data_IF_702589243750
#
_entry.id   IF_702589243750
#
_cell.length_a   1.000
_cell.length_b   1.000
_cell.length_c   1.000
_cell.angle_alpha   90.00
_cell.angle_beta   90.00
_cell.angle_gamma   90.00
#
_symmetry.space_group_name_H-M   'P 1'
#
loop_
_entity.id
_entity.type
_entity.pdbx_description
1 polymer ?
#
# COMPACT_ATOMS: atom_id res chain seq x y z
N UNK A 1 -23.78 30.58 29.41
CA UNK A 1 -23.35 29.10 29.36
C UNK A 1 -23.40 28.36 28.05
N UNK A 2 -22.03 28.72 28.25
CA UNK A 2 -21.61 28.33 26.48
C UNK A 2 -21.26 26.92 26.70
N UNK A 3 -22.09 26.04 25.87
CA UNK A 3 -21.95 24.82 25.84
C UNK A 3 -20.75 24.51 25.43
N UNK A 4 -19.65 23.38 25.81
CA UNK A 4 -18.80 22.60 25.66
C UNK A 4 -19.46 21.39 24.47
N UNK A 5 -19.38 22.37 23.63
CA UNK A 5 -19.43 21.54 21.75
C UNK A 5 -17.79 20.95 22.29
N UNK A 6 -18.18 19.22 22.49
CA UNK A 6 -17.17 18.73 22.36
C UNK A 6 -16.43 18.36 20.72
N UNK A 7 -15.62 19.48 19.95
CA UNK A 7 -14.73 19.51 19.15
C UNK A 7 -14.56 18.36 18.56
N UNK A 8 -15.27 17.01 18.13
CA UNK A 8 -13.94 16.36 17.39
C UNK A 8 -13.85 16.30 16.14
N UNK A 9 -12.29 16.14 15.86
CA UNK A 9 -11.70 16.51 14.78
C UNK A 9 -12.26 16.03 13.63
N UNK A 10 -12.65 16.91 12.48
CA UNK A 10 -13.07 15.90 11.42
C UNK A 10 -11.97 15.44 10.61
N UNK A 11 -12.28 14.05 10.43
CA UNK A 11 -10.89 13.65 9.31
C UNK A 11 -12.53 12.76 7.99
N UNK A 12 -11.39 12.96 7.10
CA UNK A 12 -11.76 12.27 5.81
C UNK A 12 -10.76 11.39 5.23
N UNK A 13 -10.79 10.25 5.25
CA UNK A 13 -10.53 9.36 3.51
C UNK A 13 -10.44 9.16 2.50
N UNK A 14 -10.01 10.05 1.76
CA UNK A 14 -10.17 10.10 0.40
C UNK A 14 -9.16 8.54 -0.44
N UNK A 15 -9.91 7.62 -0.87
CA UNK A 15 -9.33 6.83 -2.15
C UNK A 15 -9.45 7.38 -3.50
N UNK A 16 -8.45 7.20 -3.99
CA UNK A 16 -8.24 7.81 -5.15
C UNK A 16 -8.08 6.94 -6.11
N UNK A 17 -8.13 6.20 -7.10
CA UNK A 17 -7.91 5.19 -8.37
C UNK A 17 -8.49 3.85 -8.07
N UNK A 18 -8.30 3.03 -8.74
CA UNK A 18 -8.47 1.93 -8.39
C UNK A 18 -8.14 1.20 -6.99
N UNK A 19 -6.89 1.24 -6.48
CA UNK A 19 -6.08 0.92 -5.30
C UNK A 19 -6.69 1.45 -4.15
N UNK A 20 -7.11 3.09 -4.52
CA UNK A 20 -7.44 3.61 -3.27
C UNK A 20 -8.95 3.43 -2.75
N UNK A 21 -9.75 2.91 -3.92
CA UNK A 21 -10.91 3.04 -3.49
C UNK A 21 -10.99 1.32 -2.98
N UNK A 22 -10.12 0.94 -3.61
CA UNK A 22 -10.40 -0.58 -2.81
C UNK A 22 -9.79 -0.73 -1.29
N UNK A 23 -9.12 0.27 -1.09
CA UNK A 23 -8.51 0.63 0.16
C UNK A 23 -9.36 1.31 1.38
N UNK A 24 -10.51 1.91 0.00
CA UNK A 24 -11.54 2.64 0.78
C UNK A 24 -12.46 1.51 1.27
N UNK A 25 -12.85 0.97 0.21
CA UNK A 25 -14.17 -0.29 0.47
C UNK A 25 -13.68 -1.15 1.85
N UNK A 26 -12.35 -1.67 1.79
CA UNK A 26 -11.46 -2.52 2.78
C UNK A 26 -11.63 -1.94 3.86
N UNK A 27 -11.32 -0.38 3.96
CA UNK A 27 -11.46 0.17 5.69
C UNK A 27 -13.33 0.09 5.77
N UNK A 28 -13.73 0.48 4.97
CA UNK A 28 -15.23 0.47 5.59
C UNK A 28 -15.86 -1.00 6.01
N UNK A 29 -15.18 -1.99 5.18
CA UNK A 29 -15.93 -3.47 5.70
C UNK A 29 -15.12 -3.59 6.99
N UNK A 30 -13.91 -3.49 6.96
CA UNK A 30 -13.68 -3.68 8.52
C UNK A 30 -14.02 -2.75 9.31
N UNK A 31 -14.95 -1.96 9.27
CA UNK A 31 -15.88 -1.32 10.37
C UNK A 31 -14.90 0.22 10.86
N UNK A 32 -13.94 0.37 10.23
CA UNK A 32 -13.15 1.57 10.55
C UNK A 32 -14.10 2.51 10.78
N UNK A 33 -14.33 3.42 12.15
CA UNK A 33 -14.85 4.38 11.94
C UNK A 33 -14.56 5.85 12.60
N UNK A 34 -15.45 7.15 13.20
CA UNK A 34 -14.86 8.47 13.07
C UNK A 34 -14.64 9.40 11.95
N UNK A 35 -14.37 8.63 10.34
CA UNK A 35 -13.96 9.32 9.62
C UNK A 35 -15.06 9.11 8.36
N UNK A 36 -15.29 10.41 7.55
CA UNK A 36 -15.98 9.94 6.29
C UNK A 36 -15.45 9.71 5.18
N UNK A 37 -15.49 8.62 4.08
CA UNK A 37 -15.07 8.47 3.20
C UNK A 37 -15.40 8.45 2.16
N UNK A 38 -14.51 9.40 1.34
CA UNK A 38 -14.33 9.69 0.08
C UNK A 38 -14.00 8.95 -1.41
N UNK A 39 -14.73 8.69 -1.89
CA UNK A 39 -14.01 7.70 -3.28
C UNK A 39 -14.24 8.51 -4.92
N UNK A 40 -12.93 8.54 -4.94
CA UNK A 40 -12.72 9.29 -6.24
C UNK A 40 -11.85 8.67 -7.24
N UNK A 41 -12.08 8.42 -8.51
CA UNK A 41 -11.76 7.43 -9.27
C UNK A 41 -12.32 8.04 -11.43
N UNK A 42 -11.84 7.82 -12.25
CA UNK A 42 -12.09 7.85 -13.51
C UNK A 42 -12.30 6.87 -14.17
N UNK A 43 -12.58 5.41 -13.65
CA UNK A 43 -13.40 4.54 -13.68
C UNK A 43 -14.77 4.56 -13.45
N UNK A 44 -16.10 4.56 -13.78
CA UNK A 44 -17.15 4.82 -13.48
C UNK A 44 -18.00 3.61 -12.59
N UNK A 45 -17.38 2.12 -13.14
CA UNK A 45 -17.41 1.29 -12.82
C UNK A 45 -17.18 0.91 -11.53
N UNK A 46 -16.06 1.11 -11.25
CA UNK A 46 -15.70 0.93 -9.92
C UNK A 46 -15.81 1.98 -8.65
N UNK A 47 -16.49 2.90 -8.94
CA UNK A 47 -16.97 3.58 -8.64
C UNK A 47 -18.59 3.21 -7.53
N UNK A 48 -19.21 3.10 -8.95
CA UNK A 48 -20.84 2.45 -8.43
C UNK A 48 -20.23 1.20 -7.36
N UNK A 49 -19.17 0.31 -7.57
CA UNK A 49 -19.16 -0.89 -6.93
C UNK A 49 -18.82 -0.55 -5.11
N UNK A 50 -18.22 1.23 -4.94
CA UNK A 50 -17.79 1.32 -3.79
C UNK A 50 -19.30 1.54 -2.55
N UNK A 51 -18.98 1.32 -1.41
CA UNK A 51 -19.28 1.73 -0.45
C UNK A 51 -18.90 2.99 0.44
N UNK A 52 -18.18 3.89 -0.11
CA UNK A 52 -17.74 5.27 0.48
C UNK A 52 -18.88 6.43 0.17
N UNK A 53 -18.85 7.46 1.86
CA UNK A 53 -20.31 8.22 1.98
C UNK A 53 -20.21 9.01 0.49
N UNK A 54 -18.94 9.80 -0.22
CA UNK A 54 -19.18 10.74 -1.25
C UNK A 54 -18.37 9.41 -2.60
N UNK A 55 -18.75 10.21 -3.49
CA UNK A 55 -18.34 9.45 -5.06
C UNK A 55 -18.09 10.39 -5.75
N UNK A 56 -17.06 10.73 -6.49
CA UNK A 56 -16.51 11.67 -7.43
C UNK A 56 -15.94 10.74 -8.64
N UNK A 57 -16.84 11.19 -9.55
CA UNK A 57 -16.56 10.45 -11.04
C UNK A 57 -16.00 11.73 -11.51
N UNK A 58 -14.70 11.55 -11.83
CA UNK A 58 -13.69 12.93 -12.32
C UNK A 58 -13.44 12.50 -14.05
N UNK A 59 -13.37 13.30 -14.66
CA UNK A 59 -12.75 13.14 -15.92
C UNK A 59 -13.65 12.29 -16.65
N UNK A 60 -14.61 12.18 -16.59
CA UNK A 60 -15.54 11.66 -17.47
C UNK A 60 -15.52 12.06 -18.96
N UNK A 61 -14.96 13.36 -19.21
CA UNK A 61 -15.01 13.63 -20.35
C UNK A 61 -13.92 13.48 -21.24
N UNK A 62 -12.73 12.98 -20.87
CA UNK A 62 -11.34 12.23 -20.73
C UNK A 62 -11.52 10.95 -21.58
N UNK A 63 -12.20 10.50 -19.99
CA UNK A 63 -11.75 9.21 -20.18
C UNK A 63 -13.14 7.81 -20.26
N UNK A 64 -14.41 8.95 -20.77
CA UNK A 64 -15.81 7.92 -20.52
C UNK A 64 -16.30 7.12 -19.56
N UNK A 65 -15.47 7.11 -18.44
CA UNK A 65 -15.86 6.66 -17.23
C UNK A 65 -15.20 5.21 -17.49
N UNK A 66 -13.89 5.25 -18.08
CA UNK A 66 -13.24 3.85 -18.55
C UNK A 66 -11.93 3.64 -17.60
N UNK A 67 -11.81 4.61 -17.04
CA UNK A 67 -10.25 4.65 -16.36
C UNK A 67 -9.29 5.82 -17.76
N UNK A 68 -8.15 5.84 -16.56
CA UNK A 68 -6.83 6.66 -17.30
C UNK A 68 -6.25 6.02 -18.05
N UNK A 69 -6.52 4.32 -17.83
CA UNK A 69 -5.46 3.89 -18.96
C UNK A 69 -3.90 3.80 -18.71
N UNK A 70 -3.73 3.62 -17.75
CA UNK A 70 -2.52 3.71 -16.90
C UNK A 70 -1.62 4.97 -16.93
N UNK A 71 -2.16 6.16 -17.45
CA UNK A 71 -1.66 7.26 -17.74
C UNK A 71 -1.71 8.11 -16.49
N UNK A 72 -0.73 8.53 -15.65
CA UNK A 72 -0.65 9.38 -14.70
C UNK A 72 -1.13 10.97 -15.04
N UNK A 73 -0.83 11.42 -16.38
CA UNK A 73 -1.03 12.67 -16.89
C UNK A 73 -2.31 12.96 -17.14
N UNK A 74 -3.40 12.00 -17.49
CA UNK A 74 -5.19 11.66 -17.36
C UNK A 74 -5.62 11.87 -16.37
N UNK A 75 -4.81 11.09 -15.32
CA UNK A 75 -5.19 11.20 -13.91
C UNK A 75 -4.95 12.38 -13.12
N UNK A 76 -3.91 13.15 -13.42
CA UNK A 76 -3.85 14.70 -12.98
C UNK A 76 -4.95 15.26 -13.58
N UNK A 77 -5.22 15.61 -14.94
CA UNK A 77 -6.27 16.58 -15.31
C UNK A 77 -7.78 16.08 -14.99
N UNK A 78 -8.21 14.78 -15.30
CA UNK A 78 -8.90 14.30 -14.45
C UNK A 78 -9.84 15.16 -13.20
N UNK A 79 -8.38 15.15 -11.88
CA UNK A 79 -8.29 15.67 -11.18
C UNK A 79 -8.43 17.28 -10.81
N UNK A 80 -7.38 17.88 -11.35
CA UNK A 80 -7.54 18.88 -11.82
C UNK A 80 -8.34 19.74 -12.37
N UNK A 81 -9.52 19.25 -13.45
CA UNK A 81 -10.94 19.80 -14.13
C UNK A 81 -11.96 19.60 -12.81
N UNK A 82 -12.05 18.64 -12.31
CA UNK A 82 -13.00 18.26 -11.54
C UNK A 82 -12.29 19.21 -9.47
N UNK A 83 -11.54 19.88 -9.50
CA UNK A 83 -11.16 20.49 -8.48
C UNK A 83 -11.87 21.02 -7.33
N UNK A 84 -12.81 21.99 -7.97
CA UNK A 84 -14.06 22.79 -6.97
C UNK A 84 -14.38 21.92 -6.51
N UNK A 85 -15.31 20.29 -7.28
CA UNK A 85 -15.99 19.52 -6.59
C UNK A 85 -15.11 18.52 -5.29
N UNK A 86 -14.03 18.44 -5.52
CA UNK A 86 -13.08 18.20 -4.78
C UNK A 86 -13.14 18.75 -3.42
N UNK A 87 -12.69 20.13 -3.58
CA UNK A 87 -13.12 21.12 -2.09
C UNK A 87 -14.19 21.24 -1.62
N UNK A 88 -15.24 20.65 -2.42
CA UNK A 88 -16.31 20.77 -1.61
C UNK A 88 -16.19 19.75 -0.52
N UNK A 89 -15.95 18.42 -1.20
CA UNK A 89 -15.82 17.25 -0.77
C UNK A 89 -15.40 17.31 0.90
N UNK A 90 -14.09 18.40 0.44
CA UNK A 90 -12.67 17.99 1.59
C UNK A 90 -13.23 19.10 2.49
N UNK A 91 -14.34 20.18 2.19
CA UNK A 91 -14.20 21.21 2.88
C UNK A 91 -14.46 21.22 4.14
N UNK A 92 -14.07 21.78 6.07
CA UNK A 92 -14.73 21.64 6.90
C UNK A 92 -13.62 20.29 7.21
N UNK A 93 -12.80 19.24 6.83
CA UNK A 93 -11.92 18.74 7.32
C UNK A 93 -10.50 19.51 7.95
N UNK A 94 -10.36 18.78 9.39
CA UNK A 94 -8.94 19.11 10.08
C UNK A 94 -7.99 17.98 9.69
N UNK A 95 -8.07 17.08 9.15
CA UNK A 95 -7.29 16.46 8.67
C UNK A 95 -7.73 15.04 7.61
N UNK A 96 -6.91 15.22 6.60
CA UNK A 96 -7.40 14.11 5.55
C UNK A 96 -5.96 13.30 4.70
N UNK A 97 -6.91 12.11 4.74
CA UNK A 97 -5.77 10.79 4.46
C UNK A 97 -6.10 10.62 2.77
N UNK A 98 -5.41 10.76 2.51
CA UNK A 98 -4.85 10.41 0.56
C UNK A 98 -4.65 9.29 0.71
N UNK A 99 -5.32 8.25 0.32
CA UNK A 99 -4.98 6.85 -0.27
C UNK A 99 -5.07 6.39 -1.62
N UNK A 100 -3.66 5.73 -2.43
CA UNK A 100 -3.48 5.26 -3.65
C UNK A 100 -2.93 4.50 -3.61
N UNK A 101 -3.05 3.04 -4.81
CA UNK A 101 -2.22 2.41 -5.35
C UNK A 101 -1.11 2.74 -6.33
N UNK A 102 0.28 3.50 -6.12
CA UNK A 102 0.71 3.96 -6.95
C UNK A 102 1.38 3.05 -8.41
N UNK A 103 1.60 3.76 -9.18
CA UNK A 103 2.22 3.04 -10.64
C UNK A 103 0.74 2.69 -11.13
N UNK A 104 -0.28 3.40 -11.06
CA UNK A 104 -1.54 3.61 -11.57
C UNK A 104 -1.54 4.62 -12.69
N UNK A 105 -2.48 5.44 -13.02
CA UNK A 105 -3.13 6.73 -13.95
C UNK A 105 -3.67 7.36 -13.10
N UNK A 106 -5.14 6.76 -12.75
CA UNK A 106 -5.56 7.60 -12.09
C UNK A 106 -5.12 8.16 -10.07
N UNK A 107 -4.65 7.05 -9.74
CA UNK A 107 -4.10 7.33 -8.00
C UNK A 107 -2.90 8.04 -8.15
N UNK A 108 -1.65 7.29 -8.96
CA UNK A 108 -0.66 8.13 -9.62
C UNK A 108 -0.81 9.77 -10.03
N UNK A 109 -1.67 9.83 -10.56
CA UNK A 109 -1.35 11.52 -11.04
C UNK A 109 -2.76 12.28 -9.74
N UNK A 110 -3.39 11.53 -9.69
CA UNK A 110 -4.87 12.75 -9.18
C UNK A 110 -4.56 12.81 -7.52
N UNK A 111 -4.29 11.98 -7.11
CA UNK A 111 -3.39 11.80 -5.46
C UNK A 111 -2.69 13.55 -5.27
N UNK A 112 -1.58 13.84 -6.01
CA UNK A 112 -0.71 14.86 -5.58
C UNK A 112 -1.85 16.12 -5.34
N UNK A 113 -2.89 16.19 -6.48
CA UNK A 113 -4.08 17.15 -6.91
C UNK A 113 -4.82 17.31 -5.45
N UNK A 114 -5.59 16.25 -5.49
CA UNK A 114 -6.34 15.91 -3.80
C UNK A 114 -5.28 16.59 -2.63
N UNK A 115 -4.18 16.45 -2.15
CA UNK A 115 -3.39 16.67 -1.61
C UNK A 115 -2.78 17.67 -1.33
N UNK A 116 -3.04 18.73 -2.51
CA UNK A 116 -3.05 20.40 -2.55
C UNK A 116 -3.73 20.57 -2.04
N UNK A 117 -5.28 20.54 -3.07
CA UNK A 117 -6.28 20.61 -2.43
C UNK A 117 -6.56 20.73 -0.56
N UNK A 118 -6.64 19.95 -0.61
CA UNK A 118 -6.77 19.48 1.10
C UNK A 118 -5.80 20.43 1.99
N UNK A 119 -4.32 20.25 1.53
CA UNK A 119 -3.60 21.26 2.18
C UNK A 119 -3.98 22.91 2.05
N UNK A 120 -4.44 23.37 0.79
CA UNK A 120 -4.82 24.45 0.58
C UNK A 120 -5.68 25.23 1.54
N UNK A 121 -6.55 24.24 1.80
CA UNK A 121 -7.86 24.96 2.90
C UNK A 121 -7.79 24.65 4.38
N UNK A 122 -6.39 24.16 4.83
CA UNK A 122 -5.30 24.42 6.10
C UNK A 122 -5.79 22.87 6.83
N UNK A 123 -6.00 21.77 6.47
CA UNK A 123 -6.15 20.47 6.62
C UNK A 123 -4.41 19.81 6.91
N UNK A 124 -4.22 19.08 7.64
CA UNK A 124 -3.40 18.14 7.82
C UNK A 124 -3.29 16.85 7.28
N UNK A 125 -2.38 16.93 6.14
CA UNK A 125 -2.73 16.18 5.05
C UNK A 125 -1.36 14.60 4.98
N UNK A 126 -2.03 13.55 5.35
CA UNK A 126 -1.48 12.47 5.20
C UNK A 126 -1.58 11.51 4.39
N UNK A 127 -0.44 11.04 3.25
CA UNK A 127 -0.46 9.98 2.05
C UNK A 127 -0.31 8.72 2.89
N UNK A 128 -1.16 7.98 2.25
CA UNK A 128 -0.83 6.75 2.36
C UNK A 128 -1.23 5.52 1.18
N UNK A 129 0.16 5.82 0.94
CA UNK A 129 0.37 4.96 -0.44
C UNK A 129 0.72 3.86 -0.75
N UNK A 130 0.57 2.48 -1.15
CA UNK A 130 1.45 1.27 -1.66
C UNK A 130 2.29 1.71 -3.09
N UNK A 131 3.05 0.69 -2.95
CA UNK A 131 4.04 1.02 -4.40
C UNK A 131 3.95 -0.75 -5.23
N UNK A 132 3.47 -0.87 -6.04
CA UNK A 132 2.99 -1.93 -7.06
C UNK A 132 4.41 -3.57 -6.44
N UNK A 133 4.07 -4.48 -6.23
CA UNK A 133 4.76 -5.67 -6.96
C UNK A 133 5.25 -5.76 -7.64
N UNK A 134 6.62 -6.09 -7.58
CA UNK A 134 7.53 -6.35 -8.89
C UNK A 134 6.96 -7.14 -9.87
N UNK A 135 6.28 -8.12 -9.43
CA UNK A 135 5.61 -8.79 -10.86
C UNK A 135 4.57 -7.89 -11.78
N UNK A 136 4.36 -6.59 -11.14
CA UNK A 136 3.32 -6.09 -12.00
C UNK A 136 4.14 -5.42 -13.24
N UNK A 137 5.56 -5.69 -12.92
CA UNK A 137 6.08 -4.79 -14.31
C UNK A 137 7.04 -3.46 -13.31
N UNK A 138 8.37 -3.41 -14.51
CA UNK A 138 9.28 -2.31 -14.42
C UNK A 138 8.98 -0.97 -14.60
N UNK A 139 7.52 -0.84 -15.40
CA UNK A 139 7.02 0.56 -15.95
C UNK A 139 5.95 1.05 -14.95
N UNK A 140 5.43 0.30 -14.37
CA UNK A 140 4.38 0.07 -13.08
C UNK A 140 5.64 0.63 -11.92
N UNK A 141 6.51 0.25 -11.74
CA UNK A 141 7.34 0.40 -10.43
C UNK A 141 7.90 2.00 -11.05
N UNK A 142 8.07 2.28 -11.91
CA UNK A 142 8.96 3.50 -12.36
C UNK A 142 7.89 4.60 -12.49
N UNK A 143 6.51 4.28 -13.10
CA UNK A 143 5.48 5.30 -12.62
C UNK A 143 5.51 5.42 -10.87
N UNK A 144 5.59 4.31 -10.28
CA UNK A 144 5.14 4.56 -8.80
C UNK A 144 6.24 5.67 -8.28
N UNK A 145 7.46 5.30 -8.38
CA UNK A 145 8.70 6.30 -7.72
C UNK A 145 8.09 7.75 -7.81
N UNK A 146 7.63 8.09 -9.32
CA UNK A 146 7.81 9.69 -9.78
C UNK A 146 6.42 9.72 -8.95
N UNK A 147 5.33 9.29 -9.09
CA UNK A 147 4.06 9.36 -7.89
C UNK A 147 4.00 9.84 -6.87
N UNK A 148 5.15 8.53 -5.91
CA UNK A 148 5.70 9.03 -4.64
C UNK A 148 6.10 10.77 -4.35
N UNK A 149 6.94 10.71 -5.52
CA UNK A 149 7.70 11.68 -5.38
C UNK A 149 7.38 12.68 -5.59
N UNK A 150 6.19 12.89 -6.35
CA UNK A 150 5.32 14.22 -6.66
C UNK A 150 4.27 14.46 -5.13
N UNK A 151 3.86 13.28 -4.86
CA UNK A 151 2.64 13.29 -3.71
C UNK A 151 3.20 13.76 -2.30
N UNK A 152 4.72 13.53 -2.29
CA UNK A 152 5.28 14.06 -1.19
C UNK A 152 5.66 15.01 -0.93
N UNK A 153 5.76 16.18 -2.15
CA UNK A 153 5.68 17.60 -2.18
C UNK A 153 4.62 18.60 -1.77
N UNK A 154 2.88 17.63 -2.22
CA UNK A 154 2.13 18.15 -1.50
C UNK A 154 1.32 17.76 -0.57
N UNK A 155 1.95 16.61 0.75
CA UNK A 155 1.38 15.97 1.98
C UNK A 155 2.07 16.68 3.26
N UNK A 156 1.81 16.46 3.88
CA UNK A 156 2.41 16.74 5.68
C UNK A 156 3.45 16.01 5.92
N UNK A 157 2.58 14.51 5.53
CA UNK A 157 3.39 13.60 5.72
C UNK A 157 3.05 12.24 4.63
N UNK A 158 4.11 11.61 4.42
CA UNK A 158 3.95 10.45 3.30
C UNK A 158 4.48 9.19 4.16
N UNK A 159 3.04 8.10 4.00
CA UNK A 159 3.56 7.22 4.48
C UNK A 159 3.77 5.59 3.07
N UNK A 160 4.66 5.21 3.04
CA UNK A 160 4.69 4.44 1.43
C UNK A 160 5.20 3.08 2.25
N UNK A 161 4.41 2.29 1.20
CA UNK A 161 4.16 0.57 1.81
C UNK A 161 4.37 0.07 0.50
N UNK A 162 5.67 -0.56 0.57
CA UNK A 162 6.09 -1.21 -0.28
C UNK A 162 5.34 -2.91 -0.48
N UNK A 163 4.59 -3.47 -1.28
CA UNK A 163 4.10 -3.89 -1.35
C UNK A 163 4.87 -5.26 -1.73
N UNK A 164 6.04 -5.75 -2.21
CA UNK A 164 7.44 -6.52 -2.00
C UNK A 164 7.73 -7.12 -0.53
N UNK A 165 7.46 -5.93 0.27
CA UNK A 165 7.74 -6.27 1.59
C UNK A 165 6.67 -7.42 2.31
N UNK A 166 5.39 -7.19 1.65
CA UNK A 166 4.49 -8.35 2.22
C UNK A 166 4.50 -9.52 1.58
N UNK A 167 5.21 -9.70 0.21
CA UNK A 167 5.72 -10.86 0.54
C UNK A 167 6.90 -11.72 1.36
N UNK A 168 7.72 -11.09 2.07
CA UNK A 168 8.29 -11.33 2.80
C UNK A 168 8.00 -11.73 4.17
N UNK A 169 6.64 -11.03 4.54
CA UNK A 169 6.10 -12.03 6.13
C UNK A 169 4.99 -12.45 5.44
N UNK A 170 4.50 -12.98 4.24
CA UNK A 170 3.52 -14.05 4.02
C UNK A 170 3.87 -15.38 3.61
N UNK A 171 3.27 -16.55 4.04
CA UNK A 171 3.41 -17.98 3.60
C UNK A 171 3.58 -18.02 1.73
N UNK A 172 4.41 -18.92 2.01
CA UNK A 172 4.73 -19.45 -0.08
C UNK A 172 3.27 -19.53 -0.54
N UNK A 173 2.22 -19.82 0.25
CA UNK A 173 0.71 -20.75 -0.31
C UNK A 173 -0.21 -19.07 -0.44
N UNK A 174 0.44 -17.80 -0.56
CA UNK A 174 -0.43 -16.81 -0.89
C UNK A 174 -1.37 -17.14 -2.26
N UNK A 175 -2.52 -16.68 -2.16
CA UNK A 175 -2.58 -16.18 -3.79
C UNK A 175 -2.09 -14.84 -3.93
N UNK A 176 -2.86 -14.49 -5.22
CA UNK A 176 -2.62 -13.15 -5.50
C UNK A 176 -3.60 -12.25 -5.01
N UNK A 177 -4.44 -12.90 -4.71
CA UNK A 177 -6.04 -12.12 -4.13
C UNK A 177 -5.38 -11.59 -2.56
N UNK A 178 -5.33 -12.54 -2.11
CA UNK A 178 -4.79 -12.18 -0.29
C UNK A 178 -3.46 -11.59 -0.15
N UNK A 179 -2.69 -11.27 -1.23
CA UNK A 179 -1.14 -9.99 -1.61
C UNK A 179 -2.36 -8.92 -1.80
N UNK A 180 -3.00 -8.83 -2.09
CA UNK A 180 -3.64 -7.14 -2.25
C UNK A 180 -4.30 -7.07 -1.22
N UNK A 181 -5.25 -8.15 -0.66
CA UNK A 181 -6.10 -7.98 0.14
C UNK A 181 -5.44 -7.86 1.81
N UNK A 182 -4.06 -8.12 1.34
CA UNK A 182 -3.18 -8.07 3.10
C UNK A 182 -2.58 -6.23 2.38
N UNK A 183 -2.27 -5.93 1.26
CA UNK A 183 -1.83 -4.60 0.77
C UNK A 183 -2.79 -3.52 1.92
N UNK A 184 -4.34 -3.57 1.30
CA UNK A 184 -5.17 -3.06 1.70
C UNK A 184 -5.69 -3.15 2.97
N UNK A 185 -4.82 -4.00 3.72
CA UNK A 185 -4.80 -4.10 5.46
C UNK A 185 -3.75 -3.03 6.05
N UNK A 186 -2.82 -2.87 5.36
CA UNK A 186 -1.82 -2.35 5.92
C UNK A 186 -2.11 -1.22 5.58
N UNK A 187 -2.78 -0.78 4.48
CA UNK A 187 -3.37 0.92 4.28
C UNK A 187 -4.08 0.71 5.26
N UNK A 188 -4.90 0.19 5.77
CA UNK A 188 -6.15 0.14 6.81
C UNK A 188 -4.94 0.21 8.10
N UNK A 189 -4.68 -0.38 8.14
CA UNK A 189 -3.47 -0.38 9.91
C UNK A 189 -2.87 0.97 10.00
N UNK A 190 -2.34 1.80 8.99
CA UNK A 190 -1.75 3.08 8.70
C UNK A 190 -2.80 4.19 9.14
N UNK A 191 -4.01 4.16 8.26
CA UNK A 191 -5.38 5.24 8.69
C UNK A 191 -5.32 4.77 10.01
N UNK A 192 -6.24 4.13 10.85
CA UNK A 192 -6.39 3.20 11.44
C UNK A 192 -5.50 3.66 12.96
N UNK A 193 -3.93 3.50 12.78
CA UNK A 193 -3.12 3.63 14.03
C UNK A 193 -3.39 4.93 14.34
N UNK A 194 -3.54 6.10 13.25
CA UNK A 194 -3.75 7.19 13.72
C UNK A 194 -4.81 7.72 14.44
N UNK A 195 -6.35 7.53 13.11
CA UNK A 195 -7.26 7.72 13.41
C UNK A 195 -8.19 7.55 14.78
N UNK A 196 -7.38 5.76 15.15
CA UNK A 196 -8.14 5.19 16.63
C UNK A 196 -7.57 6.52 18.25
N UNK A 197 -6.26 7.25 17.63
CA UNK A 197 -5.69 7.88 18.94
C UNK A 197 -6.48 9.03 18.91
N UNK A 198 -6.96 9.43 18.07
CA UNK A 198 -8.04 10.82 18.34
C UNK A 198 -9.43 10.66 18.24
N UNK A 199 -10.00 9.37 17.68
CA UNK A 199 -11.46 9.38 17.58
C UNK A 199 -12.03 8.50 18.61
N UNK A 200 -11.04 7.20 19.09
CA UNK A 200 -11.61 6.81 20.07
C UNK A 200 -11.33 6.39 21.43
N UNK A 201 -12.20 6.58 22.40
CA UNK A 201 -11.93 6.73 23.89
C UNK A 201 -11.05 5.59 24.29
N UNK A 202 -9.76 5.72 24.41
CA UNK A 202 -8.80 4.47 25.27
C UNK A 202 -8.85 4.82 26.70
N UNK A 203 -7.70 4.34 27.06
CA UNK A 203 -7.19 3.84 28.59
C UNK A 203 -5.66 5.46 28.62
N UNK A 204 -5.37 5.80 27.38
CA UNK A 204 -4.61 7.23 27.03
C UNK A 204 -4.94 7.54 25.94
N UNK A 205 -5.83 8.91 26.02
CA UNK A 205 -6.68 9.66 24.86
C UNK A 205 -4.97 10.66 24.56
N UNK A 206 -4.93 10.82 23.33
CA UNK A 206 -4.60 12.00 22.89
C UNK A 206 -5.37 12.84 22.14
N UNK A 207 -4.84 14.17 22.25
CA UNK A 207 -6.22 14.82 21.68
C UNK A 207 -5.31 15.61 19.57
N UNK A 208 -5.83 16.11 18.81
CA UNK A 208 -5.55 16.00 17.69
C UNK A 208 -4.43 17.26 17.04
N UNK A 209 -3.95 18.13 18.32
CA UNK A 209 -3.31 19.05 18.59
C UNK A 209 -1.29 18.41 18.63
N UNK A 210 -1.72 17.44 19.35
CA UNK A 210 -0.38 16.18 19.47
C UNK A 210 -0.24 15.58 18.39
N UNK A 211 -1.30 14.71 17.58
CA UNK A 211 -0.67 14.21 16.36
C UNK A 211 -0.03 15.16 15.55
N UNK A 212 -1.10 16.14 14.80
CA UNK A 212 -0.51 17.47 14.63
C UNK A 212 0.75 18.05 14.57
N UNK A 213 1.11 18.47 16.05
CA UNK A 213 2.31 18.57 15.87
C UNK A 213 4.02 17.22 15.58
N UNK A 214 3.40 16.62 15.71
CA UNK A 214 4.32 15.30 15.07
C UNK A 214 4.27 15.38 13.48
N UNK A 215 3.20 15.36 12.81
CA UNK A 215 2.41 15.13 11.55
C UNK A 215 2.52 15.94 10.87
N UNK A 216 2.64 17.07 11.08
CA UNK A 216 2.85 18.50 10.28
C UNK A 216 4.61 18.72 9.57
N UNK A 217 4.41 18.83 8.40
CA UNK A 217 5.36 19.30 7.72
C UNK A 217 6.43 18.05 7.96
N UNK A 218 6.53 16.60 8.47
CA UNK A 218 7.17 15.47 8.98
C UNK A 218 7.78 14.79 7.67
N UNK A 219 7.45 14.99 6.76
CA UNK A 219 7.96 14.50 5.53
C UNK A 219 7.87 12.87 4.73
N UNK A 220 8.92 12.25 4.84
CA UNK A 220 8.65 11.08 4.52
C UNK A 220 8.10 10.31 6.20
N UNK A 221 7.74 9.25 6.11
CA UNK A 221 7.36 8.54 7.73
C UNK A 221 7.34 6.83 7.35
N UNK A 222 7.63 6.36 8.26
CA UNK A 222 7.84 4.53 8.31
C UNK A 222 7.16 4.11 8.77
N UNK A 223 6.33 2.91 8.75
CA UNK A 223 5.08 2.36 9.04
C UNK A 223 5.22 1.29 9.74
N UNK A 224 5.90 0.76 10.81
CA UNK A 224 5.55 -1.06 11.51
C UNK A 224 4.51 -1.30 12.14
N UNK A 225 3.95 -2.69 12.10
CA UNK A 225 3.04 -3.11 12.89
C UNK A 225 3.68 -4.44 13.31
N UNK A 226 3.17 -4.80 14.61
CA UNK A 226 3.24 -6.63 15.22
C UNK A 226 2.09 -6.19 16.12
N UNK A 227 1.82 -7.77 15.80
CA UNK A 227 0.70 -8.40 16.80
C UNK A 227 1.59 -9.77 17.78
N UNK A 228 1.14 -9.84 18.67
CA UNK A 228 1.24 -10.84 19.09
C UNK A 228 -0.07 -11.35 20.24
N UNK A 229 0.36 -12.72 20.75
CA UNK A 229 -0.70 -13.47 21.68
C UNK A 229 0.18 -14.10 22.51
N UNK A 230 -0.36 -14.19 24.37
CA UNK A 230 0.15 -15.38 25.05
C UNK A 230 1.12 -13.89 25.79
N UNK A 231 2.15 -14.98 26.40
CA UNK A 231 2.87 -14.00 27.83
C UNK A 231 3.94 -13.28 27.00
N UNK A 232 4.42 -11.99 27.60
CA UNK A 232 5.04 -11.39 26.61
C UNK A 232 4.16 -10.50 25.56
N UNK A 233 2.85 -10.71 25.40
CA UNK A 233 2.67 -10.20 24.13
C UNK A 233 3.19 -8.88 23.90
N UNK A 234 3.25 -7.58 24.32
CA UNK A 234 2.68 -6.46 24.43
C UNK A 234 4.39 -6.37 24.23
N UNK A 235 5.16 -6.68 24.53
CA UNK A 235 6.71 -6.80 24.11
C UNK A 235 7.09 -7.11 22.76
N UNK A 236 6.63 -8.33 22.35
CA UNK A 236 6.94 -9.33 21.48
C UNK A 236 5.92 -8.31 20.28
N UNK A 237 4.53 -7.93 20.29
CA UNK A 237 4.65 -7.18 19.18
C UNK A 237 5.12 -5.88 19.14
N UNK A 238 5.31 -5.48 19.84
CA UNK A 238 6.51 -3.85 20.30
C UNK A 238 7.75 -4.23 19.03
N UNK A 239 8.64 -5.30 19.54
CA UNK A 239 9.82 -5.73 19.26
C UNK A 239 9.41 -6.21 17.41
N UNK A 240 8.37 -7.27 16.67
CA UNK A 240 7.66 -6.90 15.54
C UNK A 240 7.73 -5.62 14.83
N UNK A 241 6.83 -4.74 15.58
CA UNK A 241 6.78 -3.66 14.79
C UNK A 241 7.97 -3.11 14.36
N UNK A 242 8.78 -3.03 15.37
CA UNK A 242 9.89 -2.04 15.44
C UNK A 242 10.98 -2.94 14.42
N UNK A 243 11.29 -4.30 14.03
CA UNK A 243 11.38 -5.08 13.20
C UNK A 243 10.83 -5.42 12.08
N UNK A 244 9.68 -4.76 11.84
CA UNK A 244 8.92 -4.72 10.28
C UNK A 244 9.90 -4.76 9.51
N UNK A 245 9.07 -5.90 8.17
CA UNK A 245 9.72 -5.24 6.90
C UNK A 245 9.20 -4.35 6.11
N UNK A 246 8.09 -3.50 6.62
CA UNK A 246 7.51 -2.54 6.34
C UNK A 246 8.21 -1.27 6.26
N UNK A 247 9.00 -1.49 7.52
CA UNK A 247 10.17 -0.39 7.63
C UNK A 247 11.41 -0.53 6.57
N UNK A 248 11.50 -0.04 5.54
CA UNK A 248 12.33 0.01 4.46
C UNK A 248 13.84 0.55 5.05
N UNK A 249 13.84 0.92 6.16
CA UNK A 249 14.81 2.45 6.75
C UNK A 249 14.81 2.36 8.38
N UNK A 250 15.94 2.29 9.15
CA UNK A 250 15.77 2.42 10.79
C UNK A 250 15.00 3.68 10.91
N UNK A 251 14.30 3.33 11.79
CA UNK A 251 13.70 4.69 13.07
C UNK A 251 14.72 5.27 13.67
N UNK A 252 16.01 4.71 14.22
CA UNK A 252 17.00 5.45 14.73
C UNK A 252 17.24 6.68 14.58
N UNK A 253 16.61 7.81 13.51
CA UNK A 253 16.79 8.66 12.95
C UNK A 253 15.09 9.40 13.77
N UNK A 254 14.11 8.52 13.60
CA UNK A 254 12.83 9.67 14.07
C UNK A 254 13.09 10.59 15.09
N UNK A 255 12.31 11.59 14.48
CA UNK A 255 11.95 12.71 16.08
C UNK A 255 10.51 13.04 16.51
N UNK A 256 10.18 12.46 15.33
CA UNK A 256 8.29 12.21 15.78
C UNK A 256 7.69 10.61 15.66
N UNK A 257 7.29 9.95 16.66
CA UNK A 257 6.58 8.77 16.48
C UNK A 257 5.28 9.30 16.95
N UNK A 258 4.36 7.75 16.55
CA UNK A 258 2.89 7.77 17.18
C UNK A 258 3.36 6.51 17.30
N UNK A 259 3.13 6.05 18.55
CA UNK A 259 2.66 4.71 19.42
C UNK A 259 1.36 4.20 19.28
N UNK A 260 0.44 3.48 18.60
CA UNK A 260 -0.78 3.16 19.25
C UNK A 260 -0.30 1.71 19.48
N UNK A 261 -0.48 1.39 21.08
CA UNK A 261 -1.06 0.20 21.15
C UNK A 261 -2.37 -0.34 21.67
N UNK A 262 -2.95 -1.33 21.50
CA UNK A 262 -4.30 -2.15 20.93
C UNK A 262 -4.20 -3.11 21.52
N UNK A 263 -5.31 -3.45 22.49
CA UNK A 263 -5.45 -4.97 23.36
C UNK A 263 -6.76 -4.73 24.00
N UNK A 264 -7.29 -5.96 23.78
CA UNK A 264 -8.56 -6.40 25.00
C UNK A 264 -8.48 -5.43 26.46
N UNK A 265 -9.61 -5.62 27.01
CA UNK A 265 -9.97 -4.89 28.24
C UNK A 265 -9.28 -5.93 29.53
N UNK A 266 -8.21 -6.86 29.42
CA UNK A 266 -6.86 -7.21 29.97
C UNK A 266 -5.82 -7.02 29.66
N UNK A 267 -6.00 -5.84 28.82
CA UNK A 267 -4.15 -5.17 28.82
C UNK A 267 -3.99 -4.70 29.59
N UNK A 268 -3.10 -4.75 29.97
CA UNK A 268 -2.08 -4.07 31.22
C UNK A 268 -1.25 -2.83 31.75
N UNK A 269 -1.22 -2.10 32.43
CA UNK A 269 -0.52 -0.83 32.26
C UNK A 269 1.25 -1.19 32.41
N UNK A 270 1.25 -2.44 32.92
CA UNK A 270 3.03 -2.81 32.56
C UNK A 270 3.78 -3.63 31.47
N UNK A 271 2.27 -3.89 30.89
CA UNK A 271 2.63 -4.33 29.38
C UNK A 271 2.52 -3.42 28.04
N UNK A 272 1.60 -1.96 28.40
CA UNK A 272 1.67 -0.71 27.68
C UNK A 272 3.15 0.02 28.26
N UNK A 273 3.49 -0.22 29.30
CA UNK A 273 4.84 0.42 29.89
C UNK A 273 6.43 -0.40 28.87
N UNK A 274 6.24 -1.80 29.12
CA UNK A 274 7.51 -2.68 28.67
C UNK A 274 7.15 -1.93 26.62
N UNK A 275 6.23 -2.18 26.47
CA UNK A 275 6.52 -2.17 25.21
C UNK A 275 6.16 -0.67 24.51
N UNK A 276 6.29 0.63 25.14
CA UNK A 276 6.80 1.78 25.25
C UNK A 276 7.85 2.13 25.59
N UNK A 277 8.51 1.55 26.40
CA UNK A 277 10.16 1.30 26.52
C UNK A 277 10.86 1.03 25.29
N UNK A 278 10.72 0.00 25.07
CA UNK A 278 11.33 -1.00 23.82
C UNK A 278 11.38 -0.27 22.54
N UNK A 279 10.04 0.81 22.21
CA UNK A 279 9.81 1.83 20.88
C UNK A 279 10.37 2.97 21.29
N UNK A 280 11.16 3.60 22.34
CA UNK A 280 11.44 4.62 22.83
C UNK A 280 13.35 4.24 22.83
N UNK A 281 13.37 3.24 23.12
CA UNK A 281 14.85 2.59 22.83
C UNK A 281 15.44 2.28 21.65
N UNK A 282 14.24 2.30 20.63
CA UNK A 282 14.68 2.39 18.93
C UNK A 282 14.34 3.38 18.18
N UNK A 283 14.30 4.82 18.94
CA UNK A 283 14.54 6.20 17.93
C UNK A 283 15.21 7.08 18.39
N UNK A 284 15.27 8.32 18.24
CA UNK A 284 15.89 9.44 18.67
C UNK A 284 15.66 9.30 20.11
N UNK A 285 16.99 9.53 20.39
CA UNK A 285 16.79 10.02 22.48
C UNK A 285 15.89 10.99 22.43
N UNK A 286 15.76 11.78 21.57
CA UNK A 286 15.27 13.07 21.60
C UNK A 286 14.11 13.11 21.01
N UNK A 287 13.57 12.12 20.48
CA UNK A 287 12.50 11.58 20.06
C UNK A 287 10.98 12.78 20.59
N UNK A 288 10.22 12.79 20.20
CA UNK A 288 9.02 13.45 20.69
C UNK A 288 8.14 11.92 20.68
N UNK A 289 7.53 11.26 21.73
CA UNK A 289 6.97 10.05 21.33
C UNK A 289 5.64 10.10 21.96
N UNK A 290 4.98 10.33 21.11
CA UNK A 290 3.01 10.16 21.51
C UNK A 290 2.41 8.81 21.46
N UNK A 291 2.04 8.35 22.58
CA UNK A 291 1.71 6.97 22.59
C UNK A 291 -0.30 6.99 22.81
N UNK A 292 -1.14 6.34 22.32
CA UNK A 292 -2.16 6.17 23.00
C UNK A 292 -2.44 4.36 23.49
N UNK A 293 -3.39 3.96 24.06
CA UNK A 293 -3.51 2.72 24.46
C UNK A 293 -5.33 2.82 24.22
N UNK A 294 -5.76 1.82 23.01
CA UNK A 294 -6.47 2.04 22.83
C UNK A 294 -7.41 0.15 23.05
N UNK A 295 -8.65 0.42 23.82
CA UNK A 295 -8.99 -1.16 24.33
C UNK A 295 -10.02 -1.22 23.21
N UNK A 296 -9.74 -2.56 22.58
CA UNK A 296 -10.76 -3.65 21.73
C UNK A 296 -10.87 -5.12 21.63
N UNK A 297 -11.67 -5.47 22.25
CA UNK A 297 -12.09 -5.91 23.11
C UNK A 297 -12.42 -7.26 21.92
N UNK A 298 -12.41 -7.27 20.60
CA UNK A 298 -12.44 -8.31 19.25
C UNK A 298 -11.32 -8.56 19.15
N UNK A 299 -10.24 -7.94 19.67
CA UNK A 299 -8.77 -8.82 19.61
C UNK A 299 -8.75 -9.76 20.87
N UNK A 300 -9.45 -9.59 21.71
CA UNK A 300 -9.17 -10.56 22.57
C UNK A 300 -7.94 -10.85 23.18
N UNK A 301 -7.54 -11.65 23.32
CA UNK A 301 -5.73 -12.06 23.83
C UNK A 301 -5.02 -11.39 22.80
N UNK A 302 -4.71 -10.63 21.93
CA UNK A 302 -4.24 -10.57 20.98
C UNK A 302 -3.83 -8.99 21.36
N UNK A 303 -2.50 -8.11 21.59
CA UNK A 303 -2.17 -7.05 21.26
C UNK A 303 -1.18 -6.72 20.00
N UNK A 304 -1.74 -5.24 19.81
CA UNK A 304 -1.72 -5.27 18.13
C UNK A 304 -0.84 -4.21 18.78
N UNK A 305 0.36 -4.00 18.03
CA UNK A 305 1.63 -1.83 18.22
C UNK A 305 1.70 -1.83 17.32
N UNK A 306 1.26 -0.69 16.57
CA UNK A 306 1.70 0.45 15.36
C UNK A 306 2.36 1.45 16.14
N UNK A 307 3.83 1.27 14.72
CA UNK A 307 4.57 2.50 15.23
C UNK A 307 4.93 3.00 13.90
N UNK A 308 4.76 4.48 13.97
CA UNK A 308 4.73 5.40 13.11
C UNK A 308 5.82 6.46 13.06
N UNK A 309 7.23 6.30 12.59
CA UNK A 309 8.31 7.17 12.72
C UNK A 309 8.18 8.15 11.67
N UNK A 310 8.46 9.18 11.98
CA UNK A 310 8.87 10.62 11.59
C UNK A 310 9.28 11.74 11.81
N UNK A 311 10.01 12.38 10.84
CA UNK A 311 10.46 13.79 11.40
C UNK A 311 11.74 13.64 10.94
N UNK A 312 12.62 12.58 10.17
CA UNK A 312 14.11 11.82 9.74
C UNK A 312 14.90 13.06 9.48
N UNK A 313 16.20 13.04 9.85
CA UNK A 313 17.23 14.09 9.93
C UNK A 313 17.71 13.71 8.23
N UNK A 314 17.81 15.47 7.37
CA UNK A 314 17.92 15.33 6.46
C UNK A 314 16.21 15.13 5.69
N UNK A 315 15.48 14.99 6.08
CA UNK A 315 14.30 14.35 5.55
C UNK A 315 14.07 13.10 4.90
N UNK A 316 14.40 12.16 4.84
CA UNK A 316 14.70 10.64 4.45
C UNK A 316 15.39 9.55 5.95
N UNK A 317 14.37 8.89 5.95
CA UNK A 317 15.14 7.73 6.72
C UNK A 317 16.40 6.96 6.33
N UNK A 318 17.69 6.51 7.32
CA UNK A 318 18.89 5.88 6.68
C UNK A 318 18.18 4.24 6.20
N UNK A 319 18.73 4.43 4.78
CA UNK A 319 17.95 2.73 4.57
C UNK A 319 19.01 1.68 5.25
N UNK A 320 17.80 1.14 5.64
CA UNK A 320 18.81 -0.35 6.67
C UNK A 320 20.06 -1.35 5.23
N UNK A 321 21.05 -1.61 5.64
CA UNK A 321 21.86 -2.54 4.65
C UNK A 321 21.13 -3.61 4.69
N UNK A 322 20.72 -3.93 3.42
CA UNK A 322 20.38 -4.91 2.88
C UNK A 322 21.15 -6.45 2.80
N UNK A 323 20.88 -6.99 3.78
CA UNK A 323 21.29 -8.31 4.19
C UNK A 323 21.37 -9.15 2.96
N UNK A 324 22.76 -8.95 2.30
CA UNK A 324 22.91 -9.75 0.95
C UNK A 324 22.32 -11.05 1.47
N UNK A 325 21.25 -11.55 1.04
CA UNK A 325 20.94 -12.96 0.70
C UNK A 325 22.30 -13.83 -0.15
N UNK A 326 23.24 -14.41 0.38
CA UNK A 326 24.28 -15.13 -0.31
C UNK A 326 23.08 -16.53 -1.06
N UNK A 327 22.75 -16.19 -1.93
CA UNK A 327 22.35 -17.46 -2.92
C UNK A 327 23.66 -18.26 -2.97
N UNK A 328 23.86 -19.23 -2.24
CA UNK A 328 25.10 -20.14 -2.39
C UNK A 328 23.95 -20.59 -3.84
N UNK A 329 24.18 -20.69 -4.82
CA UNK A 329 24.66 -21.48 -6.05
C UNK A 329 25.42 -22.49 -5.93
N UNK A 330 25.39 -23.70 -4.98
CA UNK A 330 26.24 -24.47 -5.37
C UNK A 330 26.05 -25.00 -7.10
N UNK A 331 27.57 -24.55 -7.57
CA UNK A 331 27.29 -25.16 -8.89
C UNK A 331 27.67 -26.57 -9.13
N UNK A 332 26.30 -27.13 -9.03
CA UNK A 332 26.67 -28.72 -9.39
C UNK A 332 28.18 -28.88 -10.47
N UNK A 333 28.87 -29.19 -9.99
CA UNK A 333 30.18 -29.78 -11.21
C UNK A 333 29.61 -31.20 -11.38
N UNK A 334 29.31 -31.13 -13.13
CA UNK A 334 28.75 -32.34 -13.23
C UNK A 334 30.31 -32.69 -13.62
N UNK A 335 30.51 -34.09 -13.42
CA UNK A 335 32.15 -35.26 -13.45
C UNK A 335 31.77 -35.11 -15.27
N UNK A 336 33.18 -34.25 -16.35
CA UNK A 336 33.97 -34.60 -17.20
C UNK A 336 34.12 -36.12 -17.30
N UNK A 337 34.18 -36.91 -17.43
CA UNK A 337 34.42 -37.62 -17.61
C UNK A 337 35.97 -38.16 -18.74
N UNK A 338 36.84 -37.93 -18.08
CA UNK A 338 38.31 -38.44 -18.69
C UNK A 338 38.23 -39.37 -19.45
N UNK A 339 37.88 -39.77 -20.60
CA UNK A 339 38.48 -41.19 -20.88
C UNK A 339 39.84 -41.04 -21.96
N UNK A 340 40.55 -42.08 -21.98
CA UNK A 340 42.27 -41.75 -22.21
C UNK A 340 42.50 -42.41 -23.71
N UNK A 341 43.51 -41.83 -24.02
CA UNK A 341 44.09 -42.28 -24.83
C UNK A 341 44.42 -43.15 -26.18
N UNK A 342 44.30 -43.26 -27.00
CA UNK A 342 45.08 -44.40 -27.83
C UNK A 342 44.90 -43.58 -29.22
N UNK A 343 46.25 -43.61 -29.93
CA UNK A 343 47.34 -43.39 -31.12
C UNK A 343 46.28 -44.21 -32.09
N UNK A 344 46.94 -42.95 -33.41
CA UNK A 344 47.99 -43.38 -34.64
C UNK A 344 46.86 -43.62 -35.84
N UNK A 345 47.18 -42.97 -36.51
CA UNK A 345 47.35 -42.89 -37.54
C UNK A 345 46.12 -42.31 -38.97
N UNK A 346 46.92 -42.08 -39.87
CA UNK A 346 46.57 -41.12 -41.47
C UNK A 346 45.57 -41.99 -41.75
N UNK A 347 44.41 -41.27 -42.93
CA UNK A 347 44.68 -41.28 -44.40
C UNK A 347 43.22 -40.84 -44.54
N UNK A 348 43.20 -39.26 -45.71
CA UNK A 348 42.49 -39.37 -46.53
C UNK A 348 41.36 -39.47 -47.00
N UNK A 349 40.43 -38.29 -47.32
CA UNK A 349 39.45 -38.74 -48.29
C UNK A 349 37.91 -38.48 -47.78
N UNK A 350 37.26 -37.75 -48.33
CA UNK A 350 35.95 -37.71 -48.94
C UNK A 350 35.10 -36.87 -48.34
N UNK A 351 34.43 -35.97 -48.93
CA UNK A 351 33.15 -35.57 -48.76
C UNK A 351 31.78 -36.47 -48.76
N UNK A 352 31.27 -35.96 -47.36
CA UNK A 352 29.32 -36.51 -48.46
C UNK A 352 28.79 -35.95 -46.62
N UNK A 353 27.52 -35.29 -47.30
CA UNK A 353 26.05 -35.35 -46.82
C UNK A 353 25.51 -35.38 -45.67
N UNK A 354 24.76 -34.08 -44.59
CA UNK A 354 23.96 -33.74 -44.03
C UNK A 354 22.68 -34.45 -44.70
N UNK A 355 22.06 -35.06 -43.68
CA UNK A 355 20.75 -35.08 -43.22
C UNK A 355 19.79 -34.72 -43.85
N UNK A 356 19.13 -34.08 -44.46
CA UNK A 356 18.05 -33.51 -44.77
C UNK A 356 16.66 -33.61 -43.34
N UNK A 357 16.59 -32.46 -43.13
CA UNK A 357 14.97 -32.37 -42.31
C UNK A 357 13.89 -32.08 -43.09
N UNK A 358 12.73 -32.02 -42.45
CA UNK A 358 11.64 -32.29 -43.64
C UNK A 358 11.06 -30.73 -43.52
N UNK A 359 10.64 -30.15 -44.73
CA UNK A 359 10.59 -28.80 -45.16
C UNK A 359 8.82 -28.62 -44.68
N UNK A 360 8.45 -28.45 -43.69
CA UNK A 360 6.83 -28.65 -43.65
C UNK A 360 6.43 -27.16 -44.84
N UNK A 361 5.48 -28.01 -45.56
CA UNK A 361 4.87 -27.26 -47.02
C UNK A 361 4.21 -25.43 -46.19
N UNK A 362 3.65 -24.92 -46.52
CA UNK A 362 2.90 -23.60 -46.54
C UNK A 362 1.10 -24.28 -46.60
N UNK A 363 0.73 -24.34 -45.59
CA UNK A 363 -0.79 -24.74 -45.34
C UNK A 363 -1.58 -23.18 -46.32
N UNK A 364 -2.45 -23.60 -47.58
CA UNK A 364 -3.00 -22.67 -48.55
C UNK A 364 -4.28 -22.20 -47.25
N UNK A 365 -4.84 -20.69 -47.57
CA UNK A 365 -5.62 -19.97 -47.09
C UNK A 365 -7.37 -20.54 -47.61
N UNK A 366 -7.93 -21.51 -46.48
CA UNK A 366 -9.43 -22.20 -46.59
C UNK A 366 -10.47 -20.91 -46.77
N UNK A 367 -11.10 -20.55 -47.76
CA UNK A 367 -12.21 -19.52 -48.19
C UNK A 367 -12.97 -20.10 -47.52
N UNK A 368 -13.89 -19.71 -46.15
CA UNK A 368 -15.02 -19.91 -45.60
C UNK A 368 -15.83 -18.95 -46.46
N UNK A 369 -16.63 -19.46 -47.33
CA UNK A 369 -18.18 -18.83 -47.33
C UNK A 369 -18.93 -18.60 -46.31
N UNK A 370 -19.45 -17.90 -46.00
CA UNK A 370 -20.53 -17.37 -44.80
C UNK A 370 -21.88 -18.15 -45.50
N UNK A 371 -22.67 -18.54 -45.20
CA UNK A 371 -23.71 -18.91 -45.65
C UNK A 371 -24.83 -18.64 -44.55
N UNK A 372 -25.38 -17.58 -44.58
CA UNK A 372 -26.38 -17.06 -43.22
C UNK A 372 -27.19 -18.37 -43.53
N UNK A 373 -27.63 -18.94 -42.31
CA UNK A 373 -29.38 -20.03 -41.78
C UNK A 373 -28.76 -20.81 -40.88
N UNK A 374 -28.20 -20.75 -39.06
CA UNK A 374 -29.06 -21.67 -38.54
C UNK A 374 -29.52 -21.15 -37.47
N UNK A 375 -30.59 -21.54 -37.33
CA UNK A 375 -30.75 -21.04 -35.70
C UNK A 375 -30.30 -21.82 -34.39
N UNK A 376 -29.95 -20.32 -33.70
CA UNK A 376 -29.63 -20.37 -32.09
C UNK A 376 -30.87 -21.14 -31.46
N UNK A 377 -30.52 -22.46 -31.22
CA UNK A 377 -31.15 -23.18 -30.39
C UNK A 377 -31.23 -22.58 -29.07
N UNK A 378 -32.10 -21.95 -28.37
CA UNK A 378 -32.38 -21.40 -26.83
C UNK A 378 -32.55 -22.91 -26.33
N UNK A 379 -31.65 -22.91 -24.95
CA UNK A 379 -32.24 -23.79 -23.92
C UNK A 379 -33.30 -23.56 -23.47
N UNK A 380 -33.83 -24.65 -23.54
CA UNK A 380 -35.81 -24.47 -22.81
C UNK A 380 -35.52 -24.47 -21.28
N UNK A 381 -34.79 -23.99 -20.35
CA UNK A 381 -34.71 -23.01 -19.48
C UNK A 381 -34.85 -21.54 -19.80
N UNK A 382 -35.06 -21.10 -20.95
CA UNK A 382 -34.96 -19.91 -20.99
C UNK A 382 -36.33 -19.40 -21.68
N UNK A 383 -37.06 -20.32 -22.01
CA UNK A 383 -38.56 -19.91 -22.61
C UNK A 383 -39.34 -19.85 -21.38
#
# INVERSE_FOLDING_TARGET
>A
MTSNQNYLAVIKVVGIGGGGVNAVNRMIELGLRGVEFIAINTDAQALLMSDADVKLDVGRELTRGLGAGADPEVGRRAAEDHAEEIEEALAGADMVFVTAGEGGGTGTGGAPVVARIAKSIGALTIGVVTKPFGFEGKRRSAQAEIGVSSLKSEVDTLIVVPNDRLLEISDRGMSMLEAFSTADQVLLAGVQGITDLITTPGLINLDFADVKSVMSGAGSALMGIGASRGADRAIKAAELAVASPLLEASIDGAHGVLLSIQGGSNLGIFEINDAARLVQEAVHPEANIIFGAVIDDTLGDEVRVTVIAAGFDGGEPTTRPQKERRTNFVEAQVPVAVGAQSAGAESDGGWSAEPDLPMTQPVAPVDRDFDDDDDLDVPDFLK
#
